data_IF_430934170178
#
_entry.id   IF_430934170178
#
_cell.length_a   1.000
_cell.length_b   1.000
_cell.length_c   1.000
_cell.angle_alpha   90.00
_cell.angle_beta   90.00
_cell.angle_gamma   90.00
#
_symmetry.space_group_name_H-M   'P 1'
#
loop_
_entity.id
_entity.type
_entity.pdbx_description
1 polymer ?
#
# COMPACT_ATOMS: atom_id res chain seq x y z
N UNK A 1 46.04 -52.42 27.36
CA UNK A 1 47.55 -52.00 27.69
C UNK A 1 47.09 -50.71 27.32
N UNK A 2 46.48 -49.91 28.24
CA UNK A 2 46.91 -49.44 29.58
C UNK A 2 47.75 -48.65 29.57
N UNK A 3 47.65 -47.50 30.73
CA UNK A 3 48.30 -46.24 31.10
C UNK A 3 48.38 -45.04 30.09
N UNK A 4 48.51 -44.01 30.18
CA UNK A 4 48.48 -42.93 31.81
C UNK A 4 47.56 -41.75 31.84
N UNK A 5 46.44 -41.46 32.70
CA UNK A 5 45.88 -40.32 33.55
C UNK A 5 46.70 -39.80 33.89
N UNK A 6 46.61 -37.96 33.87
CA UNK A 6 47.46 -37.13 34.58
C UNK A 6 46.58 -36.12 34.95
N UNK A 7 45.90 -36.10 36.40
CA UNK A 7 45.01 -35.02 36.34
C UNK A 7 46.13 -34.18 36.67
N UNK A 8 46.06 -32.50 37.09
CA UNK A 8 45.97 -31.43 38.18
C UNK A 8 45.32 -30.33 37.61
N UNK A 9 44.36 -30.60 38.99
CA UNK A 9 43.18 -29.69 39.48
C UNK A 9 44.13 -28.35 40.08
N UNK A 10 43.44 -27.19 39.78
CA UNK A 10 43.58 -25.70 40.87
C UNK A 10 42.60 -24.88 39.95
N UNK A 11 41.47 -24.77 40.61
CA UNK A 11 40.64 -24.14 41.92
C UNK A 11 40.60 -22.59 41.81
N UNK A 12 39.72 -22.00 41.87
CA UNK A 12 39.00 -20.71 42.35
C UNK A 12 39.68 -19.29 42.23
N UNK A 13 38.96 -18.56 41.23
CA UNK A 13 38.60 -16.83 41.86
C UNK A 13 37.38 -16.53 40.96
N UNK A 14 36.13 -16.69 41.89
CA UNK A 14 35.22 -15.78 41.44
C UNK A 14 35.14 -14.48 41.88
N UNK A 15 35.18 -13.52 40.87
CA UNK A 15 35.21 -11.93 40.97
C UNK A 15 33.76 -11.43 40.89
N UNK A 16 32.50 -11.45 41.38
CA UNK A 16 31.57 -11.07 41.46
C UNK A 16 31.54 -9.55 41.63
N UNK A 17 30.76 -8.99 40.20
CA UNK A 17 29.91 -8.02 40.35
C UNK A 17 30.75 -6.43 40.73
N UNK A 18 31.28 -6.19 39.54
CA UNK A 18 30.31 -4.66 39.64
C UNK A 18 30.11 -3.81 38.26
N UNK A 19 29.63 -4.48 37.32
CA UNK A 19 28.46 -3.99 36.43
C UNK A 19 27.95 -2.61 36.82
N UNK A 20 28.37 -1.88 36.40
CA UNK A 20 27.61 -0.25 36.77
C UNK A 20 26.57 -0.37 36.41
N UNK A 21 25.17 0.30 37.01
CA UNK A 21 24.19 -0.07 36.91
C UNK A 21 23.97 0.58 35.76
N UNK A 22 22.94 0.16 34.45
CA UNK A 22 22.62 0.08 33.31
C UNK A 22 21.42 1.58 33.54
N UNK A 23 22.59 2.38 32.59
CA UNK A 23 21.46 3.29 32.00
C UNK A 23 20.31 2.91 31.44
N UNK A 24 19.54 2.38 32.07
CA UNK A 24 17.84 2.34 31.65
C UNK A 24 18.06 2.93 30.05
N UNK A 25 18.26 2.03 29.17
CA UNK A 25 17.73 2.51 27.93
C UNK A 25 16.33 2.53 28.06
N UNK A 26 15.77 4.04 28.12
CA UNK A 26 14.74 4.95 28.57
C UNK A 26 13.92 3.38 27.04
N UNK A 27 13.19 2.52 27.26
CA UNK A 27 12.12 2.36 26.54
C UNK A 27 11.42 3.71 26.55
N UNK A 28 12.01 4.07 25.49
CA UNK A 28 10.49 4.87 24.74
C UNK A 28 9.66 3.87 24.27
N UNK A 29 8.80 3.47 24.98
CA UNK A 29 7.47 3.22 24.80
C UNK A 29 7.10 3.92 23.96
N UNK A 30 7.10 2.97 22.67
CA UNK A 30 6.63 3.96 21.35
C UNK A 30 4.94 4.29 22.13
N UNK A 31 5.07 5.73 21.97
CA UNK A 31 3.74 5.99 22.81
C UNK A 31 2.29 6.27 21.68
N UNK A 32 1.28 5.24 21.98
CA UNK A 32 0.30 5.12 21.07
C UNK A 32 -0.56 6.20 20.41
N UNK A 33 0.09 7.70 20.85
CA UNK A 33 -0.51 8.49 20.48
C UNK A 33 -0.54 9.23 19.44
N UNK A 34 0.38 9.02 18.38
CA UNK A 34 0.43 9.87 16.73
C UNK A 34 -0.41 9.35 16.08
N UNK A 35 -1.29 9.69 15.80
CA UNK A 35 -2.28 10.54 14.89
C UNK A 35 -1.32 10.53 13.69
N UNK A 36 -1.61 9.62 12.44
CA UNK A 36 -1.15 10.15 11.32
C UNK A 36 -1.05 11.98 10.76
N UNK A 37 -0.09 12.39 10.97
CA UNK A 37 0.86 13.72 10.90
C UNK A 37 0.58 14.45 9.54
N UNK A 38 -0.13 14.70 8.67
CA UNK A 38 0.08 15.30 7.36
C UNK A 38 1.02 17.17 7.56
N UNK A 39 2.03 17.11 6.83
CA UNK A 39 2.57 17.99 7.09
C UNK A 39 1.32 19.59 6.92
N UNK A 40 0.17 19.42 6.45
CA UNK A 40 -0.76 20.60 5.68
C UNK A 40 -2.32 19.81 6.30
N UNK A 41 -2.71 20.81 6.97
CA UNK A 41 -4.21 20.50 6.65
C UNK A 41 -4.87 21.52 5.69
N UNK A 42 -5.28 21.45 4.25
CA UNK A 42 -5.99 22.43 3.93
C UNK A 42 -7.66 21.92 4.20
N UNK A 43 -8.09 23.01 3.70
CA UNK A 43 -9.75 23.52 3.74
C UNK A 43 -10.39 22.45 2.20
N UNK A 44 -11.67 22.27 3.10
CA UNK A 44 -12.11 21.63 1.79
C UNK A 44 -12.42 21.73 0.63
N UNK A 45 -12.42 23.32 0.37
CA UNK A 45 -12.12 23.72 -1.39
C UNK A 45 -10.88 23.50 -1.93
N UNK A 46 -10.19 23.78 -0.92
CA UNK A 46 -8.14 23.94 -1.69
C UNK A 46 -8.31 21.83 -1.68
N UNK A 47 -8.67 21.15 -1.04
CA UNK A 47 -8.71 19.84 -1.45
C UNK A 47 -9.51 19.68 -2.46
N UNK A 48 -10.25 20.21 -2.57
CA UNK A 48 -11.65 19.73 -4.21
C UNK A 48 -10.59 20.72 -5.18
N UNK A 49 -10.22 21.68 -5.08
CA UNK A 49 -9.10 22.21 -6.08
C UNK A 49 -8.11 21.33 -6.66
N UNK A 50 -7.32 20.72 -4.89
CA UNK A 50 -6.00 19.92 -5.73
C UNK A 50 -6.51 18.47 -6.01
N UNK A 51 -8.17 17.98 -5.93
CA UNK A 51 -8.08 16.68 -6.57
C UNK A 51 -8.37 17.14 -8.04
N UNK A 52 -9.49 17.92 -8.12
CA UNK A 52 -9.41 18.73 -9.52
C UNK A 52 -8.05 18.57 -10.32
N UNK A 53 -7.95 19.25 -10.02
CA UNK A 53 -5.98 19.83 -10.55
C UNK A 53 -5.42 18.17 -10.75
N UNK A 54 -5.48 17.33 -10.08
CA UNK A 54 -4.47 16.00 -9.90
C UNK A 54 -5.01 15.48 -11.33
N UNK A 55 -6.70 15.22 -11.69
CA UNK A 55 -7.40 14.72 -12.39
C UNK A 55 -6.89 15.01 -13.64
N UNK A 56 -6.88 16.45 -13.65
CA UNK A 56 -6.72 17.30 -15.13
C UNK A 56 -4.64 16.52 -15.62
N UNK A 57 -3.67 16.80 -14.28
CA UNK A 57 -2.82 16.58 -14.81
C UNK A 57 -2.79 14.32 -15.25
N UNK A 58 -3.49 13.91 -14.48
CA UNK A 58 -3.59 12.75 -14.94
C UNK A 58 -3.96 12.32 -16.37
N UNK A 59 -5.07 12.78 -16.60
CA UNK A 59 -5.85 12.64 -17.46
C UNK A 59 -4.78 13.60 -18.81
N UNK A 60 -4.15 14.62 -18.70
CA UNK A 60 -3.51 15.32 -19.54
C UNK A 60 -2.49 14.09 -19.87
N UNK A 61 -1.66 13.81 -18.91
CA UNK A 61 -0.74 12.82 -19.35
C UNK A 61 -1.20 11.30 -19.75
N UNK A 62 -2.41 10.47 -19.93
CA UNK A 62 -2.82 9.76 -20.32
C UNK A 62 -3.37 9.96 -21.61
N UNK A 63 -3.91 10.98 -21.78
CA UNK A 63 -3.92 11.57 -23.05
C UNK A 63 -5.47 10.74 -23.50
N UNK A 64 -5.11 9.82 -24.99
CA UNK A 64 -5.99 8.50 -25.67
C UNK A 64 -6.03 7.76 -24.70
N UNK A 65 -5.24 7.31 -23.96
CA UNK A 65 -5.06 5.82 -23.42
C UNK A 65 -5.90 5.99 -21.79
N UNK A 66 -6.44 6.78 -21.74
CA UNK A 66 -7.60 7.21 -20.77
C UNK A 66 -8.87 5.90 -20.92
N UNK A 67 -8.52 5.37 -22.52
CA UNK A 67 -9.29 4.03 -23.19
C UNK A 67 -8.35 3.00 -23.33
N UNK A 68 -7.94 2.05 -22.91
CA UNK A 68 -7.97 0.93 -23.61
C UNK A 68 -8.49 0.22 -24.58
N UNK A 69 -8.11 0.12 -26.07
CA UNK A 69 -9.18 -0.57 -26.95
C UNK A 69 -8.47 -2.26 -26.83
N UNK A 70 -7.06 -2.70 -26.18
CA UNK A 70 -6.30 -3.79 -26.80
C UNK A 70 -5.39 -3.89 -26.38
N UNK A 71 -4.39 -5.22 -26.53
CA UNK A 71 -3.16 -4.79 -25.70
C UNK A 71 -1.77 -4.03 -26.28
N UNK A 72 -2.28 -3.66 -27.83
CA UNK A 72 -0.83 -2.44 -27.82
C UNK A 72 -1.13 -0.97 -27.29
N UNK A 73 -2.00 -0.71 -26.62
CA UNK A 73 -2.74 0.74 -25.83
C UNK A 73 -1.73 0.24 -24.62
N UNK A 74 -1.81 -1.13 -24.00
CA UNK A 74 -0.90 -1.23 -22.50
C UNK A 74 0.25 -1.29 -23.01
N UNK A 75 1.02 -1.83 -23.98
CA UNK A 75 2.13 -1.60 -24.28
C UNK A 75 2.59 0.38 -24.20
N UNK A 76 1.79 0.91 -24.77
CA UNK A 76 1.80 2.00 -24.92
C UNK A 76 1.64 3.11 -23.78
N UNK A 77 1.19 2.59 -22.69
CA UNK A 77 0.88 2.60 -21.15
C UNK A 77 2.37 2.27 -20.78
N UNK A 78 2.73 0.95 -20.79
CA UNK A 78 4.18 0.98 -20.32
C UNK A 78 5.20 1.33 -20.69
N UNK A 79 5.00 2.15 -21.58
CA UNK A 79 6.47 2.84 -22.72
C UNK A 79 6.14 4.31 -22.28
N UNK A 80 5.10 4.45 -21.46
CA UNK A 80 5.18 6.18 -21.13
C UNK A 80 4.91 6.43 -19.65
N UNK A 81 4.97 5.60 -18.71
CA UNK A 81 4.91 5.60 -17.58
C UNK A 81 5.15 4.40 -16.96
N UNK A 82 5.79 3.55 -17.36
CA UNK A 82 6.24 1.94 -16.39
C UNK A 82 5.12 1.52 -16.47
N UNK A 83 3.71 1.75 -16.68
CA UNK A 83 2.08 1.05 -15.97
C UNK A 83 1.75 -0.57 -17.03
N UNK A 84 1.74 -1.33 -16.30
CA UNK A 84 1.99 -2.71 -16.48
C UNK A 84 1.33 -3.51 -15.49
N UNK A 85 0.64 -5.19 -15.97
CA UNK A 85 0.07 -5.73 -14.87
C UNK A 85 1.09 -5.97 -14.44
N UNK A 86 0.97 -5.76 -12.90
CA UNK A 86 2.07 -5.90 -12.13
C UNK A 86 1.67 -7.53 -11.11
N UNK A 87 1.51 -7.43 -9.82
CA UNK A 87 1.56 -8.82 -9.33
C UNK A 87 0.39 -9.19 -8.90
N UNK A 88 -0.95 -8.52 -9.18
CA UNK A 88 -2.30 -9.11 -9.65
C UNK A 88 -2.35 -9.73 -10.73
N UNK A 89 -1.51 -9.59 -12.24
CA UNK A 89 -1.51 -10.34 -13.64
C UNK A 89 -2.45 -8.93 -13.90
N UNK A 90 -3.42 -9.79 -14.90
CA UNK A 90 -4.64 -9.07 -15.20
C UNK A 90 -6.02 -8.90 -14.51
N UNK A 91 -5.98 -9.13 -13.48
CA UNK A 91 -6.97 -9.39 -12.59
C UNK A 91 -8.41 -8.81 -12.60
N UNK A 92 -9.42 -8.86 -13.29
CA UNK A 92 -10.47 -7.87 -13.11
C UNK A 92 -11.37 -8.03 -11.83
N UNK A 93 -11.15 -7.07 -11.22
CA UNK A 93 -11.94 -6.75 -9.99
C UNK A 93 -13.47 -6.21 -10.08
N UNK A 94 -14.32 -6.87 -9.78
CA UNK A 94 -15.87 -6.21 -9.70
C UNK A 94 -15.87 -5.19 -8.79
N UNK A 95 -16.24 -3.56 -9.72
CA UNK A 95 -16.54 -2.30 -9.33
C UNK A 95 -14.90 -1.49 -9.49
N UNK A 96 -13.67 -2.13 -9.29
CA UNK A 96 -12.78 -1.87 -9.31
C UNK A 96 -11.96 -1.59 -10.86
N UNK A 97 -12.31 -2.36 -11.52
CA UNK A 97 -11.57 -3.10 -12.74
C UNK A 97 -10.24 -3.83 -12.48
N UNK A 98 -9.36 -3.66 -13.66
CA UNK A 98 -7.71 -4.13 -13.83
C UNK A 98 -7.08 -3.13 -13.00
N UNK A 99 -6.40 -3.70 -11.83
CA UNK A 99 -4.97 -2.39 -11.75
C UNK A 99 -3.58 -2.30 -12.67
N UNK A 100 -3.12 -1.29 -12.90
CA UNK A 100 -2.31 -1.43 -13.50
C UNK A 100 -1.19 -0.51 -13.10
N UNK A 101 0.20 -0.98 -12.30
CA UNK A 101 1.17 -0.12 -11.77
C UNK A 101 2.25 0.20 -12.01
N UNK A 102 2.97 1.17 -12.29
CA UNK A 102 4.26 1.80 -12.30
C UNK A 102 5.57 1.13 -11.59
N UNK A 103 5.43 0.24 -12.85
CA UNK A 103 6.21 -0.88 -12.08
C UNK A 103 7.73 -0.88 -11.60
N UNK A 104 8.39 0.29 -12.69
CA UNK A 104 9.44 1.33 -11.48
C UNK A 104 8.97 1.69 -10.13
N UNK A 105 7.97 2.28 -9.98
CA UNK A 105 8.19 2.61 -8.59
C UNK A 105 7.33 1.84 -7.44
N UNK A 106 6.60 1.03 -7.72
CA UNK A 106 6.01 -0.43 -6.92
C UNK A 106 7.58 -0.66 -7.05
N UNK A 107 8.48 -1.28 -7.80
CA UNK A 107 9.59 -2.34 -7.29
C UNK A 107 10.21 -1.23 -5.71
N UNK A 108 10.61 -0.22 -6.54
CA UNK A 108 11.32 0.58 -5.33
C UNK A 108 10.75 0.93 -3.94
N UNK A 109 9.54 0.91 -3.78
CA UNK A 109 8.62 0.41 -2.25
C UNK A 109 8.83 -0.27 -2.12
N UNK A 110 8.53 -1.80 -2.88
CA UNK A 110 8.99 -2.78 -2.25
C UNK A 110 10.58 -3.04 -1.78
N UNK A 111 11.46 -2.88 -2.56
CA UNK A 111 12.58 -2.79 -2.50
C UNK A 111 12.84 -2.03 -0.75
N UNK A 112 12.21 -1.08 -0.98
CA UNK A 112 12.24 0.02 0.75
C UNK A 112 12.37 -0.82 1.79
N UNK A 113 10.92 -1.83 1.73
CA UNK A 113 10.28 -2.78 2.65
C UNK A 113 11.23 -3.98 3.15
N UNK A 114 12.18 -4.33 2.82
CA UNK A 114 12.81 -5.39 2.68
C UNK A 114 13.69 -5.41 3.84
N UNK A 115 13.63 -6.23 5.01
CA UNK A 115 14.92 -5.98 6.22
C UNK A 115 15.97 -5.84 5.59
N UNK A 116 16.87 -5.26 6.21
CA UNK A 116 18.06 -5.01 6.37
C UNK A 116 18.35 -4.32 4.56
N UNK A 117 17.76 -4.25 3.98
CA UNK A 117 17.95 -3.22 2.74
C UNK A 117 17.67 -1.26 2.82
N UNK A 118 16.61 -1.43 4.05
CA UNK A 118 16.76 -0.09 4.52
C UNK A 118 16.54 0.04 5.81
N UNK A 119 16.87 -0.63 6.27
CA UNK A 119 17.08 -0.82 8.03
C UNK A 119 18.16 0.49 8.21
N UNK A 120 16.86 1.45 8.96
CA UNK A 120 17.75 2.51 9.46
C UNK A 120 16.71 4.18 8.30
N UNK A 121 16.63 3.98 7.64
CA UNK A 121 15.32 4.93 7.04
C UNK A 121 14.22 5.13 7.45
N UNK A 122 14.18 6.48 8.29
CA UNK A 122 12.92 6.83 8.43
C UNK A 122 12.63 8.26 7.52
N UNK A 123 13.28 7.76 6.61
CA UNK A 123 12.92 8.98 5.77
C UNK A 123 11.20 9.01 5.43
N UNK A 124 10.51 9.96 5.27
CA UNK A 124 9.26 10.10 4.71
C UNK A 124 9.43 10.01 3.25
N UNK A 125 8.27 8.89 2.69
CA UNK A 125 8.65 8.77 1.06
C UNK A 125 7.60 10.17 0.40
N UNK A 126 7.58 10.52 -0.86
CA UNK A 126 6.85 11.55 -1.22
C UNK A 126 6.37 11.03 -2.33
N UNK A 127 4.94 11.60 -2.39
CA UNK A 127 4.03 11.53 -4.33
C UNK A 127 3.75 12.47 -4.43
N UNK A 128 4.13 12.67 -5.47
CA UNK A 128 3.72 13.99 -6.60
C UNK A 128 2.31 13.83 -7.98
N UNK A 129 1.60 14.51 -7.44
CA UNK A 129 0.49 14.79 -8.22
C UNK A 129 0.53 14.87 -9.92
N UNK A 130 -0.11 14.13 -10.26
CA UNK A 130 -0.32 13.80 -11.49
C UNK A 130 0.98 12.83 -12.18
N UNK A 131 1.38 12.08 -11.11
CA UNK A 131 2.23 10.90 -10.99
C UNK A 131 1.96 9.41 -10.56
N UNK A 132 0.55 9.10 -10.76
CA UNK A 132 0.21 7.56 -9.90
C UNK A 132 1.00 6.55 -9.82
N UNK A 133 1.09 6.25 -8.60
CA UNK A 133 1.85 4.60 -8.80
C UNK A 133 0.93 3.63 -9.14
N UNK A 134 -0.42 3.82 -9.22
CA UNK A 134 -1.50 2.70 -10.63
C UNK A 134 -2.68 3.43 -10.98
N UNK A 135 -2.89 2.79 -11.99
CA UNK A 135 -4.36 3.16 -12.63
C UNK A 135 -5.24 1.99 -12.25
N UNK A 136 -6.37 2.70 -12.68
CA UNK A 136 -7.80 1.57 -12.58
C UNK A 136 -8.59 1.63 -13.44
N UNK A 137 -8.61 0.68 -14.25
CA UNK A 137 -9.28 0.19 -15.63
C UNK A 137 -10.21 -0.42 -15.33
N UNK A 138 -12.09 0.23 -15.87
CA UNK A 138 -12.82 -0.77 -15.89
C UNK A 138 -13.17 -1.44 -17.45
N UNK A 139 -13.74 -2.46 -17.52
CA UNK A 139 -13.77 -3.01 -18.39
C UNK A 139 -15.17 -2.65 -18.89
N UNK A 140 -15.32 -2.16 -20.26
CA UNK A 140 -17.07 -1.90 -21.01
C UNK A 140 -17.67 -3.27 -21.89
N UNK A 141 -16.87 -4.48 -21.48
CA UNK A 141 -17.14 -5.70 -22.18
C UNK A 141 -18.18 -5.96 -21.54
N UNK A 142 -19.59 -6.08 -21.45
CA UNK A 142 -20.89 -6.57 -20.94
C UNK A 142 -20.65 -8.03 -20.57
N UNK A 143 -19.62 -8.84 -21.28
CA UNK A 143 -19.41 -10.44 -20.80
C UNK A 143 -18.28 -10.62 -20.28
N UNK A 144 -17.40 -9.70 -19.78
CA UNK A 144 -16.06 -9.49 -18.86
C UNK A 144 -16.77 -10.60 -17.50
N UNK A 145 -15.30 -11.28 -17.65
CA UNK A 145 -15.60 -12.83 -16.54
C UNK A 145 -14.50 -11.87 -15.53
N UNK A 146 -15.01 -11.75 -14.28
CA UNK A 146 -14.53 -10.87 -13.00
C UNK A 146 -13.66 -12.29 -12.80
N UNK A 147 -12.35 -11.77 -11.91
CA UNK A 147 -11.48 -13.06 -11.32
C UNK A 147 -10.26 -13.70 -11.86
N UNK A 148 -10.86 -13.59 -13.38
CA UNK A 148 -10.08 -14.25 -14.82
C UNK A 148 -8.61 -13.44 -14.75
N UNK A 149 -7.72 -13.71 -14.08
CA UNK A 149 -6.13 -13.18 -14.19
C UNK A 149 -5.73 -13.29 -15.40
N UNK A 150 -6.19 -14.31 -16.17
CA UNK A 150 -5.44 -14.78 -17.93
C UNK A 150 -6.19 -14.24 -19.01
N UNK A 151 -7.24 -13.55 -19.48
CA UNK A 151 -8.07 -12.45 -20.33
C UNK A 151 -8.85 -11.90 -20.24
N UNK A 152 -8.05 -11.12 -20.44
CA UNK A 152 -8.27 -9.70 -20.81
C UNK A 152 -9.48 -9.35 -21.70
N UNK A 153 -10.71 -8.48 -21.02
CA UNK A 153 -11.72 -8.10 -21.55
C UNK A 153 -11.97 -6.14 -21.86
N UNK A 154 -11.14 -6.43 -22.54
CA UNK A 154 -11.03 -5.09 -23.80
C UNK A 154 -12.73 -5.04 -24.05
N UNK A 155 -13.22 -3.61 -24.34
CA UNK A 155 -12.63 -2.42 -24.58
C UNK A 155 -12.61 -2.16 -22.58
N UNK A 156 -11.44 -1.18 -22.19
CA UNK A 156 -11.21 -0.67 -20.33
C UNK A 156 -11.10 0.94 -21.04
N UNK A 157 -12.13 1.81 -19.92
CA UNK A 157 -11.85 2.80 -19.14
C UNK A 157 -11.05 3.21 -18.09
N UNK A 158 -10.60 4.20 -18.35
CA UNK A 158 -10.12 4.46 -16.79
C UNK A 158 -11.16 5.05 -15.94
N UNK A 159 -11.16 4.47 -14.45
CA UNK A 159 -12.49 5.13 -13.41
C UNK A 159 -11.15 5.22 -12.07
N UNK A 160 -9.94 5.70 -11.75
CA UNK A 160 -9.54 6.05 -11.42
C UNK A 160 -7.97 5.58 -10.92
N UNK A 161 -7.23 6.04 -9.85
CA UNK A 161 -5.68 5.74 -9.80
C UNK A 161 -5.39 5.87 -8.07
N UNK A 162 -4.59 5.60 -7.82
CA UNK A 162 -3.53 5.70 -6.73
C UNK A 162 -2.65 6.55 -6.83
N UNK A 163 -2.09 6.65 -5.18
CA UNK A 163 -0.71 7.06 -4.98
C UNK A 163 -0.40 6.33 -3.75
N UNK A 164 0.82 5.23 -4.24
CA UNK A 164 1.30 3.90 -3.53
C UNK A 164 3.15 5.02 -2.65
N UNK A 165 3.24 4.83 -1.55
CA UNK A 165 4.62 4.63 -0.94
C UNK A 165 4.90 4.12 -0.02
N UNK A 166 6.39 4.09 0.77
CA UNK A 166 6.67 3.34 1.59
C UNK A 166 5.62 3.75 3.03
N UNK A 167 5.40 2.66 3.95
CA UNK A 167 4.58 2.34 4.67
C UNK A 167 5.75 2.93 6.24
N UNK A 168 5.26 4.09 6.71
CA UNK A 168 5.73 4.61 7.70
C UNK A 168 5.07 4.58 8.94
N UNK A 169 4.85 3.43 9.96
CA UNK A 169 3.79 3.80 10.91
C UNK A 169 3.18 4.95 11.29
N UNK A 170 2.19 5.61 11.16
CA UNK A 170 1.70 6.79 12.04
C UNK A 170 2.01 7.85 11.48
N UNK A 171 2.64 8.35 9.96
CA UNK A 171 3.47 9.47 9.40
C UNK A 171 2.89 8.96 8.20
N UNK A 172 1.62 10.01 7.23
CA UNK A 172 1.81 9.62 6.19
C UNK A 172 2.84 9.85 5.04
N UNK A 173 2.69 9.87 3.42
CA UNK A 173 3.55 10.39 2.72
C UNK A 173 3.39 12.11 2.47
N UNK A 174 5.03 12.83 2.41
CA UNK A 174 5.18 13.91 1.59
C UNK A 174 4.90 14.31 0.51
N UNK A 175 2.74 14.72 0.14
CA UNK A 175 2.35 15.19 -0.71
C UNK A 175 2.51 16.62 -1.21
N UNK A 176 2.87 16.23 -2.49
CA UNK A 176 3.78 17.64 -3.49
C UNK A 176 2.44 17.52 -4.76
N UNK A 177 1.94 18.88 -4.18
CA UNK A 177 0.62 19.12 -4.99
C UNK A 177 -0.89 18.54 -5.21
N UNK A 178 -0.81 17.64 -3.62
CA UNK A 178 -1.60 17.14 -3.66
C UNK A 178 -2.45 17.54 -2.25
N UNK A 179 -3.74 17.53 -1.81
CA UNK A 179 -4.00 18.27 -0.71
C UNK A 179 -5.21 17.10 -0.11
N UNK A 180 -5.00 16.21 0.21
CA UNK A 180 -5.08 15.11 0.88
C UNK A 180 -5.69 15.30 2.51
N UNK A 181 -6.60 14.31 2.93
CA UNK A 181 -6.77 14.27 4.14
C UNK A 181 -5.97 12.84 5.12
N UNK A 182 -5.24 13.00 6.15
CA UNK A 182 -4.39 11.89 6.95
C UNK A 182 -5.38 10.70 6.37
N UNK A 183 -6.27 10.89 7.18
CA UNK A 183 -7.35 10.32 6.63
C UNK A 183 -8.16 9.23 5.64
N UNK A 184 -7.37 10.14 4.14
CA UNK A 184 -7.64 9.53 2.94
C UNK A 184 -6.91 8.38 2.56
N UNK A 185 -5.61 8.24 3.58
CA UNK A 185 -4.45 7.25 3.32
C UNK A 185 -4.81 6.03 4.05
N UNK A 186 -5.38 4.70 3.52
CA UNK A 186 -4.71 3.44 3.99
C UNK A 186 -3.81 3.02 3.48
N UNK A 187 -3.44 1.57 4.00
CA UNK A 187 -2.29 0.87 4.11
C UNK A 187 -2.41 -0.37 2.83
N UNK A 188 -1.88 -0.81 2.07
CA UNK A 188 -1.84 -2.21 1.81
C UNK A 188 -0.77 -3.08 2.68
N UNK A 189 -1.96 -4.02 3.14
CA UNK A 189 -1.17 -5.00 4.10
C UNK A 189 -0.24 -5.67 3.43
N UNK A 190 0.93 -5.86 4.30
CA UNK A 190 1.92 -7.14 4.13
C UNK A 190 1.36 -8.68 3.46
N UNK A 191 1.71 -8.94 2.69
CA UNK A 191 1.40 -10.21 2.21
C UNK A 191 1.95 -11.04 0.97
N UNK A 192 1.80 -11.91 0.53
CA UNK A 192 1.52 -12.16 -0.84
C UNK A 192 0.95 -12.27 -1.80
N UNK A 193 1.11 -11.89 -3.38
CA UNK A 193 -0.09 -11.72 -4.53
C UNK A 193 -0.12 -13.72 -5.10
N UNK A 194 -0.51 -14.62 -4.31
CA UNK A 194 -0.28 -15.28 -4.83
C UNK A 194 -0.62 -16.40 -5.78
N UNK A 195 0.68 -16.93 -6.62
CA UNK A 195 0.04 -18.11 -7.98
C UNK A 195 -0.36 -19.29 -7.52
N UNK A 196 -1.60 -19.64 -8.60
CA UNK A 196 -2.06 -19.21 -9.86
C UNK A 196 -2.59 -17.79 -10.03
N UNK A 197 -3.82 -17.55 -9.09
CA UNK A 197 -4.97 -16.86 -8.91
C UNK A 197 -4.38 -15.18 -9.00
N UNK A 198 -3.05 -15.11 -8.57
CA UNK A 198 -2.76 -13.41 -8.13
C UNK A 198 -3.90 -12.98 -6.87
N UNK A 199 -4.65 -13.56 -6.14
CA UNK A 199 -5.09 -13.21 -4.88
C UNK A 199 -3.79 -12.83 -3.86
N UNK A 200 -4.54 -11.52 -3.08
CA UNK A 200 -3.75 -11.37 -2.28
C UNK A 200 -3.70 -12.17 -0.78
N UNK A 201 -2.80 -13.16 -0.64
CA UNK A 201 -2.69 -13.64 1.16
C UNK A 201 -2.37 -12.48 2.07
N UNK A 202 -3.07 -11.68 2.97
CA UNK A 202 -2.20 -11.26 3.82
C UNK A 202 -1.84 -11.73 5.02
N UNK A 203 -0.77 -11.32 5.20
CA UNK A 203 0.25 -11.96 5.99
C UNK A 203 0.37 -10.73 7.22
N UNK A 204 -0.45 -9.98 8.20
CA UNK A 204 -0.26 -8.94 8.97
C UNK A 204 0.65 -9.55 9.88
N UNK A 205 1.79 -8.35 10.22
CA UNK A 205 2.96 -8.26 12.15
C UNK A 205 1.64 -9.07 12.81
N UNK A 206 2.35 -9.83 13.88
CA UNK A 206 1.84 -10.17 14.89
C UNK A 206 1.78 -8.40 16.36
N UNK A 207 0.64 -7.75 16.36
CA UNK A 207 1.02 -6.06 16.72
C UNK A 207 -0.38 -5.77 17.62
N UNK A 208 0.35 -4.62 18.58
CA UNK A 208 -0.93 -4.58 19.76
C UNK A 208 -2.20 -4.01 18.96
N UNK A 209 -1.70 -3.39 17.43
CA UNK A 209 -2.87 -2.57 16.95
C UNK A 209 -2.77 -2.60 15.52
N UNK A 210 -3.46 -2.56 14.77
CA UNK A 210 -3.57 -2.39 13.19
C UNK A 210 -2.41 -0.93 12.66
N UNK A 211 -0.91 -1.59 11.88
CA UNK A 211 -1.04 -0.51 11.62
C UNK A 211 0.50 0.00 12.64
N UNK A 212 0.59 -0.70 13.29
CA UNK A 212 1.51 -0.41 14.51
C UNK A 212 3.41 -0.48 13.88
N UNK A 213 3.50 -1.94 13.42
CA UNK A 213 4.55 -2.45 12.68
C UNK A 213 4.76 -1.98 11.25
N UNK A 214 5.54 -1.41 10.64
CA UNK A 214 6.28 -1.64 9.27
C UNK A 214 5.77 -2.42 8.72
N UNK A 215 5.58 -3.61 8.90
CA UNK A 215 4.74 -4.79 7.86
C UNK A 215 6.19 -5.15 6.90
N UNK A 216 7.86 -4.73 7.46
CA UNK A 216 8.50 -5.22 6.43
C UNK A 216 8.55 -6.73 5.81
N UNK A 217 9.13 -7.64 5.25
CA UNK A 217 9.38 -8.79 4.83
C UNK A 217 10.82 -9.25 5.35
N UNK A 218 10.57 -10.47 6.59
CA UNK A 218 11.62 -11.07 6.95
C UNK A 218 12.01 -11.98 5.63
N UNK A 219 13.62 -11.80 5.03
CA UNK A 219 13.82 -12.44 4.15
C UNK A 219 14.17 -13.88 4.28
N UNK A 220 13.42 -14.79 4.86
CA UNK A 220 13.51 -16.30 5.74
C UNK A 220 12.10 -16.70 5.48
N UNK A 221 10.82 -15.93 5.05
CA UNK A 221 9.53 -16.52 5.53
C UNK A 221 8.74 -17.38 4.40
N UNK A 222 8.65 -18.60 4.63
CA UNK A 222 7.66 -19.86 4.63
C UNK A 222 6.81 -18.64 3.48
N UNK A 223 6.70 -18.71 2.35
CA UNK A 223 5.69 -18.03 1.63
C UNK A 223 4.99 -18.78 0.91
N UNK A 224 3.53 -18.73 0.54
CA UNK A 224 3.06 -19.44 -0.28
C UNK A 224 3.48 -18.97 -2.14
N UNK A 225 4.39 -19.35 -2.94
CA UNK A 225 4.45 -19.08 -4.52
C UNK A 225 3.95 -17.90 -4.70
N UNK A 226 4.44 -16.58 -5.14
CA UNK A 226 3.92 -15.55 -5.56
C UNK A 226 4.62 -14.17 -5.52
N UNK A 227 4.51 -13.21 -5.49
CA UNK A 227 5.18 -11.93 -5.53
C UNK A 227 4.78 -11.23 -4.04
N UNK A 228 5.84 -11.33 -3.01
CA UNK A 228 5.99 -11.26 -1.67
C UNK A 228 6.07 -9.71 -1.57
N UNK A 229 5.26 -8.59 -0.89
CA UNK A 229 5.35 -6.84 -0.62
C UNK A 229 5.13 -6.61 0.58
N UNK A 230 5.94 -5.55 1.15
CA UNK A 230 5.62 -5.30 2.14
C UNK A 230 4.42 -4.38 2.87
N UNK A 231 4.13 -3.95 3.79
CA UNK A 231 3.05 -2.83 3.60
C UNK A 231 3.42 -1.57 2.80
N UNK A 232 2.35 -1.00 2.64
CA UNK A 232 2.69 0.21 1.67
C UNK A 232 1.33 1.28 2.01
N UNK A 233 1.58 2.57 2.06
CA UNK A 233 0.61 3.59 2.25
C UNK A 233 -0.01 4.03 0.46
N UNK A 234 -1.17 3.75 0.76
CA UNK A 234 -1.86 3.73 -0.48
C UNK A 234 -3.57 4.69 0.00
N UNK A 235 -3.51 5.83 -1.21
CA UNK A 235 -4.63 6.38 -1.58
C UNK A 235 -5.01 6.43 -2.85
N UNK A 236 -6.35 5.94 -2.62
CA UNK A 236 -7.46 5.37 -3.81
C UNK A 236 -8.12 7.03 -4.40
N UNK A 237 -7.89 7.07 -5.59
CA UNK A 237 -9.11 8.60 -6.17
C UNK A 237 -9.50 7.83 -7.36
N UNK A 238 -11.00 8.21 -7.28
CA UNK A 238 -11.58 7.78 -8.12
C UNK A 238 -12.78 8.77 -8.89
N UNK A 239 -12.73 8.36 -10.04
CA UNK A 239 -13.46 9.55 -10.76
C UNK A 239 -14.80 9.37 -10.81
N UNK A 240 -15.75 10.69 -10.56
CA UNK A 240 -17.20 10.12 -10.43
C UNK A 240 -17.95 11.29 -11.46
N UNK A 241 -18.54 10.04 -11.76
CA UNK A 241 -19.16 10.10 -13.06
C UNK A 241 -20.48 11.37 -13.17
N UNK A 242 -19.81 12.53 -14.54
CA UNK A 242 -21.10 13.60 -13.95
C UNK A 242 -20.19 14.63 -13.28
N UNK A 243 -19.02 14.68 -12.41
CA UNK A 243 -18.31 15.19 -11.67
C UNK A 243 -16.78 15.58 -12.12
N UNK A 244 -16.58 16.77 -11.99
CA UNK A 244 -15.35 17.17 -12.52
C UNK A 244 -14.39 16.96 -11.27
N UNK A 245 -14.90 17.20 -10.16
CA UNK A 245 -14.26 16.55 -8.88
C UNK A 245 -14.11 15.25 -8.80
N UNK A 246 -12.80 14.06 -8.56
CA UNK A 246 -12.70 13.04 -7.95
C UNK A 246 -12.89 13.14 -6.49
N UNK A 247 -13.40 11.72 -6.05
CA UNK A 247 -13.68 11.49 -4.52
C UNK A 247 -12.49 10.06 -4.44
N UNK A 248 -11.39 10.47 -3.42
CA UNK A 248 -11.15 9.46 -2.19
C UNK A 248 -11.89 8.97 -1.85
N UNK A 249 -10.98 7.39 -1.11
CA UNK A 249 -11.56 6.65 -0.32
C UNK A 249 -11.21 5.13 -0.28
N UNK A 250 -11.32 4.70 0.41
CA UNK A 250 -11.00 2.72 0.37
C UNK A 250 -11.73 2.42 -0.72
N UNK A 251 -10.72 1.06 -1.29
CA UNK A 251 -11.47 0.35 -2.30
C UNK A 251 -12.60 0.11 -3.01
N UNK A 252 -13.77 0.50 -1.81
CA UNK A 252 -15.02 0.58 -1.86
C UNK A 252 -16.23 1.72 -1.79
N UNK A 253 -15.74 2.64 -2.13
CA UNK A 253 -16.61 3.95 -2.17
C UNK A 253 -17.63 4.11 -3.71
N UNK A 254 -17.97 3.32 -4.36
CA UNK A 254 -18.58 3.59 -5.17
C UNK A 254 -19.75 2.19 -4.68
N UNK A 255 -20.55 2.59 -3.58
CA UNK A 255 -21.54 1.33 -3.61
C UNK A 255 -21.22 -0.04 -3.24
N UNK A 256 -21.95 -0.46 -1.47
CA UNK A 256 -21.59 -1.98 -1.10
C UNK A 256 -22.13 -2.46 -2.26
N UNK A 257 -21.67 -3.22 -3.24
CA UNK A 257 -22.10 -4.29 -4.01
C UNK A 257 -22.87 -5.68 -2.89
N UNK A 258 -23.71 -5.69 -3.36
CA UNK A 258 -24.84 -7.26 -2.75
C UNK A 258 -24.04 -7.94 -3.25
N UNK A 259 -23.47 -9.14 -2.37
CA UNK A 259 -22.84 -10.49 -3.06
C UNK A 259 -21.40 -10.33 -2.86
N UNK A 260 -20.68 -9.43 -2.42
CA UNK A 260 -18.88 -9.67 -2.30
C UNK A 260 -18.54 -10.37 -0.97
N UNK A 261 -18.26 -11.32 -1.74
CA UNK A 261 -16.90 -12.54 -0.61
C UNK A 261 -15.53 -12.65 -1.32
N UNK A 262 -14.84 -11.33 -1.32
CA UNK A 262 -13.24 -11.09 -2.10
C UNK A 262 -12.44 -10.31 -1.38
N UNK A 263 -11.67 -10.47 -0.41
CA UNK A 263 -10.67 -10.50 0.23
C UNK A 263 -10.13 -9.08 0.27
N UNK A 264 -10.86 -8.03 -0.33
CA UNK A 264 -10.29 -6.38 -0.36
C UNK A 264 -10.16 -5.65 0.84
N UNK A 265 -11.31 -5.80 1.33
CA UNK A 265 -11.66 -4.94 2.66
C UNK A 265 -9.96 -5.08 3.56
N UNK A 266 -9.68 -6.81 3.47
CA UNK A 266 -8.64 -7.00 4.45
C UNK A 266 -7.60 -7.09 3.71
N UNK A 267 -7.05 -6.18 2.27
CA UNK A 267 -6.17 -5.96 2.28
C UNK A 267 -5.61 -4.44 2.45
N UNK A 268 -6.91 -3.68 2.65
CA UNK A 268 -6.59 -2.52 2.52
C UNK A 268 -7.25 -2.17 3.56
N UNK A 269 -6.20 -1.95 4.79
CA UNK A 269 -7.46 -1.16 6.37
C UNK A 269 -6.54 0.02 6.40
N UNK A 270 -7.48 0.55 7.17
CA UNK A 270 -6.78 2.03 7.95
C UNK A 270 -6.07 1.71 9.32
N UNK A 271 -4.78 2.32 9.61
CA UNK A 271 -4.69 1.99 10.78
C UNK A 271 -5.83 2.19 12.02
N UNK A 272 -5.33 1.34 13.22
CA UNK A 272 -6.21 1.08 14.40
C UNK A 272 -5.47 1.52 15.30
N UNK A 273 -6.07 2.54 15.77
CA UNK A 273 -5.31 3.47 17.01
C UNK A 273 -6.51 4.04 17.79
N UNK A 274 -5.93 4.51 19.07
CA UNK A 274 -7.19 5.24 20.22
C UNK A 274 -7.16 6.58 19.41
N UNK A 275 -6.76 7.45 17.97
CA UNK A 275 -7.14 8.26 17.59
C UNK A 275 -7.28 8.21 15.73
N UNK A 276 -7.68 6.87 15.34
CA UNK A 276 -8.13 6.35 14.37
C UNK A 276 -9.54 6.98 14.01
N UNK A 277 -9.60 8.29 13.20
CA UNK A 277 -10.97 8.28 12.62
C UNK A 277 -10.81 7.77 11.46
N UNK A 278 -11.92 6.95 10.70
CA UNK A 278 -12.27 6.28 9.98
C UNK A 278 -12.40 7.34 8.72
N UNK A 279 -12.41 7.50 7.39
CA UNK A 279 -13.18 8.18 6.42
C UNK A 279 -14.60 8.48 7.20
N UNK A 280 -14.87 9.70 7.82
CA UNK A 280 -16.65 9.98 7.63
C UNK A 280 -16.76 10.01 6.16
N UNK A 281 -17.13 9.25 5.61
CA UNK A 281 -17.99 9.26 4.48
C UNK A 281 -18.97 10.51 4.43
N UNK A 282 -18.76 11.42 4.05
CA UNK A 282 -20.20 12.18 3.80
C UNK A 282 -21.33 11.55 3.67
N UNK A 283 -22.41 11.14 4.45
CA UNK A 283 -23.42 10.80 4.61
C UNK A 283 -24.20 11.49 3.27
N UNK A 284 -24.07 10.60 1.82
CA UNK A 284 -24.82 11.54 0.67
C UNK A 284 -26.31 11.30 0.94
N UNK A 285 -26.79 11.75 1.69
CA UNK A 285 -28.33 12.46 1.58
C UNK A 285 -28.72 12.81 0.29
N UNK A 286 -29.26 11.77 -0.48
CA UNK A 286 -29.57 11.79 -2.00
C UNK A 286 -30.52 12.62 -2.29
N UNK A 287 -30.62 13.13 -3.13
CA UNK A 287 -31.52 13.62 -4.22
C UNK A 287 -31.61 12.89 -5.14
#
# INVERSE_FOLDING_TARGET
MALRLSLLVAAALATAAALAPGAAADGDILQPDRVPTADRQCGAAERTASLAADQARVLDRLGALRTLTGPQDVMALAARGGWGPDSHGWVQYRGIGVGLLDLPRSLDIIAKGIDGVTAGTIARDAVTSGQPTGLFYRSLNPAAVYDDPYVPSFPYELVGWFYGAVYTPGVTPIENGLCVYPTDWGFHERGVHAFPNFDMVTQPPAEEWVGQDPGSIPAAAPNPPGLVHPRAWDLHIWMVPGSDTPITGGVNTAQAIAGHDGGIPGSFPYPEGPTAVGPDLPEHHGH
#
